data_IF_157416520665
#
_entry.id   IF_157416520665
#
_cell.length_a   1.000
_cell.length_b   1.000
_cell.length_c   1.000
_cell.angle_alpha   90.00
_cell.angle_beta   90.00
_cell.angle_gamma   90.00
#
_symmetry.space_group_name_H-M   'P 1'
#
loop_
_entity.id
_entity.type
_entity.pdbx_description
1 polymer ?
#
# COMPACT_ATOMS: atom_id res chain seq x y z
N UNK A 1 0.10 -47.15 36.28
CA UNK A 1 -0.84 -47.61 34.89
C UNK A 1 -0.87 -46.06 34.32
N UNK A 2 0.33 -46.19 33.24
CA UNK A 2 0.98 -44.60 32.91
C UNK A 2 0.10 -44.62 31.59
N UNK A 3 -0.99 -43.31 31.79
CA UNK A 3 -1.72 -43.14 30.35
C UNK A 3 -0.67 -41.79 29.58
N UNK A 4 0.30 -42.52 28.84
CA UNK A 4 1.07 -41.23 27.89
C UNK A 4 0.40 -40.32 27.11
N UNK A 5 0.36 -38.99 27.34
CA UNK A 5 0.02 -38.26 26.41
C UNK A 5 0.90 -37.98 25.18
N UNK A 6 0.73 -38.32 23.72
CA UNK A 6 1.11 -37.77 22.84
C UNK A 6 1.71 -36.63 22.56
N UNK A 7 2.57 -36.01 22.66
CA UNK A 7 3.70 -35.21 22.10
C UNK A 7 2.74 -34.34 21.58
N UNK A 8 3.65 -32.89 21.67
CA UNK A 8 3.90 -31.99 21.09
C UNK A 8 3.19 -31.70 19.43
N UNK A 9 2.15 -30.90 19.44
CA UNK A 9 1.27 -29.81 18.48
C UNK A 9 2.68 -28.79 18.54
N UNK A 10 3.44 -29.16 17.76
CA UNK A 10 4.54 -27.86 17.65
C UNK A 10 3.78 -26.67 16.65
N UNK A 11 4.21 -25.53 17.22
CA UNK A 11 3.70 -24.35 16.64
C UNK A 11 3.94 -24.27 14.92
N UNK A 12 2.80 -24.46 14.42
CA UNK A 12 2.73 -24.35 13.08
C UNK A 12 3.69 -22.93 12.51
N UNK A 13 4.65 -23.30 12.22
CA UNK A 13 5.84 -22.22 11.25
C UNK A 13 5.45 -21.41 10.47
N UNK A 14 4.69 -20.48 10.17
CA UNK A 14 4.62 -19.45 9.38
C UNK A 14 5.22 -19.50 7.74
N UNK A 15 4.38 -20.53 7.18
CA UNK A 15 4.55 -21.23 5.71
C UNK A 15 4.99 -19.67 4.75
N UNK A 16 6.30 -20.29 4.72
CA UNK A 16 6.53 -19.06 3.82
C UNK A 16 5.91 -19.20 2.45
N UNK A 17 4.78 -18.10 2.45
CA UNK A 17 4.02 -17.69 1.36
C UNK A 17 4.54 -17.89 -0.51
N UNK A 18 4.19 -18.97 -0.79
CA UNK A 18 4.96 -18.83 -2.41
C UNK A 18 4.78 -17.33 -2.88
N UNK A 19 5.35 -16.70 -3.63
CA UNK A 19 6.14 -15.90 -4.55
C UNK A 19 4.83 -15.10 -4.78
N UNK A 20 3.75 -15.88 -5.94
CA UNK A 20 2.44 -15.50 -6.02
C UNK A 20 1.86 -14.51 -4.53
N UNK A 21 1.71 -15.40 -3.57
CA UNK A 21 1.59 -14.98 -2.55
C UNK A 21 1.28 -13.57 -1.99
N UNK A 22 2.81 -13.45 -1.75
CA UNK A 22 3.53 -12.46 -1.24
C UNK A 22 3.21 -10.97 -1.93
N UNK A 23 3.31 -11.02 -3.80
CA UNK A 23 3.08 -10.52 -4.52
C UNK A 23 1.48 -10.01 -4.73
N UNK A 24 0.58 -11.03 -4.17
CA UNK A 24 -1.03 -10.85 -4.11
C UNK A 24 -1.12 -9.78 -3.02
N UNK A 25 -0.40 -10.43 -1.69
CA UNK A 25 -0.88 -9.39 -0.53
C UNK A 25 -0.01 -8.14 -0.61
N UNK A 26 0.87 -7.97 -1.40
CA UNK A 26 1.55 -6.12 -1.86
C UNK A 26 0.96 -6.09 -2.62
N UNK A 27 0.21 -6.31 -3.62
CA UNK A 27 -0.94 -5.73 -3.98
C UNK A 27 -1.91 -5.38 -3.68
N UNK A 28 -2.69 -5.94 -2.99
CA UNK A 28 -3.89 -6.15 -1.69
C UNK A 28 -3.53 -5.02 -0.95
N UNK A 29 -2.51 -4.26 -0.10
CA UNK A 29 -2.20 -3.47 0.73
C UNK A 29 -1.81 -1.94 -0.02
N UNK A 30 -1.36 -2.29 -0.95
CA UNK A 30 -0.98 -0.86 -2.66
C UNK A 30 -1.99 -0.87 -3.16
N UNK A 31 -3.80 -0.22 -2.52
CA UNK A 31 -4.25 0.72 -3.64
C UNK A 31 -5.57 -0.37 -4.62
N UNK A 32 -6.12 -1.50 -4.29
CA UNK A 32 -7.26 -1.82 -4.64
C UNK A 32 -8.15 -1.48 -4.29
N UNK A 33 -8.47 -1.37 -2.62
CA UNK A 33 -9.79 -0.83 -2.45
C UNK A 33 -10.16 0.67 -2.55
N UNK A 34 -9.36 1.30 -2.45
CA UNK A 34 -9.17 3.24 -2.69
C UNK A 34 -9.70 3.55 -4.09
N UNK A 35 -9.08 2.42 -4.60
CA UNK A 35 -8.96 2.78 -6.23
C UNK A 35 -10.46 2.45 -7.07
N UNK A 36 -10.49 1.35 -6.40
CA UNK A 36 -11.96 0.38 -6.86
C UNK A 36 -13.32 1.17 -6.43
N UNK A 37 -12.57 2.30 -5.72
CA UNK A 37 -13.90 3.39 -5.60
C UNK A 37 -13.81 4.49 -6.10
N UNK A 38 -12.56 4.58 -6.13
CA UNK A 38 -12.63 6.06 -7.28
C UNK A 38 -12.77 5.53 -8.81
N UNK A 39 -12.42 4.69 -9.01
CA UNK A 39 -11.77 4.43 -10.47
C UNK A 39 -13.56 4.89 -11.09
N UNK A 40 -14.77 3.67 -10.86
CA UNK A 40 -16.16 4.43 -11.39
C UNK A 40 -16.49 5.70 -11.68
N UNK A 41 -15.90 6.66 -10.71
CA UNK A 41 -16.35 7.90 -10.92
C UNK A 41 -15.80 8.93 -12.02
N UNK A 42 -13.94 7.97 -12.10
CA UNK A 42 -13.16 8.79 -13.06
C UNK A 42 -13.64 7.82 -14.21
N UNK A 43 -13.85 7.02 -14.43
CA UNK A 43 -14.34 6.55 -15.90
C UNK A 43 -15.80 6.97 -16.46
N UNK A 44 -16.89 7.24 -15.17
CA UNK A 44 -18.04 8.23 -15.61
C UNK A 44 -17.72 9.16 -15.92
N UNK A 45 -16.12 10.11 -15.69
CA UNK A 45 -16.51 11.49 -15.75
C UNK A 45 -15.58 11.58 -17.22
N UNK A 46 -14.41 10.49 -17.64
CA UNK A 46 -14.23 10.23 -19.01
C UNK A 46 -14.92 9.64 -19.81
N UNK A 47 -16.01 9.33 -19.42
CA UNK A 47 -16.87 8.74 -20.50
C UNK A 47 -18.11 9.72 -21.04
N UNK A 48 -18.03 10.50 -19.83
CA UNK A 48 -18.98 11.96 -19.92
C UNK A 48 -18.43 13.12 -20.78
N UNK A 49 -17.17 13.00 -21.17
CA UNK A 49 -16.24 14.15 -21.50
C UNK A 49 -15.94 13.55 -22.89
N UNK A 50 -16.00 12.41 -23.29
CA UNK A 50 -15.80 11.96 -24.81
C UNK A 50 -14.18 11.97 -24.86
N UNK A 51 -13.77 11.03 -23.96
CA UNK A 51 -12.17 10.51 -22.90
C UNK A 51 -11.94 9.74 -24.14
N UNK A 52 -11.12 9.05 -25.10
CA UNK A 52 -10.55 8.07 -25.24
C UNK A 52 -9.90 6.86 -24.37
N UNK A 53 -9.55 6.24 -25.54
CA UNK A 53 -8.14 4.60 -24.19
C UNK A 53 -7.16 5.57 -24.07
N UNK A 54 -6.66 6.28 -24.68
CA UNK A 54 -5.50 7.19 -24.16
C UNK A 54 -5.72 7.68 -23.04
N UNK A 55 -6.77 8.63 -22.91
CA UNK A 55 -7.39 9.78 -21.79
C UNK A 55 -7.46 8.89 -20.66
N UNK A 56 -8.10 7.26 -20.63
CA UNK A 56 -8.61 7.07 -19.52
C UNK A 56 -7.18 6.08 -19.04
N UNK A 57 -6.39 5.84 -19.89
CA UNK A 57 -4.86 4.96 -19.25
C UNK A 57 -4.16 6.19 -18.67
N UNK A 58 -4.47 7.47 -19.05
CA UNK A 58 -3.41 8.65 -18.72
C UNK A 58 -4.56 8.84 -17.06
N UNK A 59 -5.87 9.07 -17.02
CA UNK A 59 -6.46 9.20 -16.14
C UNK A 59 -5.92 7.89 -14.71
N UNK A 60 -6.32 6.43 -14.98
CA UNK A 60 -5.83 5.60 -14.72
C UNK A 60 -4.24 6.13 -13.99
N UNK A 61 -3.22 6.11 -14.90
CA UNK A 61 -1.78 6.09 -14.59
C UNK A 61 -1.32 7.69 -13.52
N UNK A 62 -2.59 9.16 -13.38
CA UNK A 62 -2.47 10.01 -13.05
C UNK A 62 -2.72 9.65 -10.93
N UNK A 63 -4.00 9.03 -11.05
CA UNK A 63 -5.08 8.59 -10.09
C UNK A 63 -3.43 7.71 -9.23
N UNK A 64 -3.38 6.56 -9.59
CA UNK A 64 -2.10 6.15 -9.05
C UNK A 64 -1.28 6.14 -8.81
N UNK A 65 -0.68 7.53 -9.34
CA UNK A 65 0.54 8.28 -9.08
C UNK A 65 0.54 9.04 -7.84
N UNK A 66 -0.83 9.95 -8.20
CA UNK A 66 -1.15 10.69 -7.09
C UNK A 66 -1.28 10.26 -5.93
N UNK A 67 -2.58 9.27 -6.03
CA UNK A 67 -2.48 8.36 -4.61
C UNK A 67 -0.96 7.74 -4.02
N UNK A 68 -0.27 7.23 -4.25
CA UNK A 68 0.88 6.88 -4.09
C UNK A 68 1.67 8.29 -3.37
N UNK A 69 2.17 8.99 -4.17
CA UNK A 69 2.72 10.49 -3.59
C UNK A 69 1.25 11.03 -2.24
N UNK A 70 0.90 11.19 -2.50
CA UNK A 70 -0.40 11.35 -1.19
C UNK A 70 0.03 10.49 0.19
N UNK A 71 0.11 9.69 -0.07
CA UNK A 71 0.60 8.61 0.96
C UNK A 71 1.60 8.47 1.21
N UNK A 72 2.72 8.89 0.64
CA UNK A 72 4.25 8.87 0.70
C UNK A 72 4.70 10.10 1.37
N UNK A 73 3.93 11.44 1.07
CA UNK A 73 3.91 12.66 1.72
C UNK A 73 3.03 12.79 3.22
N UNK A 74 2.30 12.49 3.37
CA UNK A 74 1.01 12.25 4.29
C UNK A 74 2.35 11.31 5.30
N UNK A 75 2.89 10.33 4.83
CA UNK A 75 3.49 9.42 6.32
C UNK A 75 4.84 10.22 6.48
N UNK A 76 5.30 10.98 5.55
CA UNK A 76 6.68 11.70 6.01
C UNK A 76 6.46 13.17 6.55
N UNK A 77 5.57 14.02 6.17
CA UNK A 77 5.07 14.62 7.18
C UNK A 77 4.31 14.38 8.97
N UNK A 78 3.94 13.60 8.79
CA UNK A 78 3.30 12.66 9.90
C UNK A 78 4.44 12.22 10.87
N UNK A 79 5.27 12.03 10.22
CA UNK A 79 6.13 11.06 11.08
C UNK A 79 6.12 11.53 12.51
N UNK A 80 6.26 12.79 12.69
CA UNK A 80 6.95 13.33 14.13
C UNK A 80 5.21 13.29 14.99
N UNK A 81 3.99 13.61 14.03
CA UNK A 81 3.03 13.35 14.85
C UNK A 81 2.29 11.54 15.25
N UNK A 82 3.07 11.24 14.57
CA UNK A 82 2.76 9.18 14.49
C UNK A 82 3.40 9.06 15.46
N UNK A 83 4.56 9.26 15.61
CA UNK A 83 5.62 8.94 16.98
C UNK A 83 5.06 9.12 18.35
N UNK A 84 4.07 10.40 18.53
CA UNK A 84 3.43 10.86 19.73
C UNK A 84 2.32 10.02 19.90
N UNK A 85 1.87 9.62 18.97
CA UNK A 85 0.13 8.47 19.23
C UNK A 85 0.29 7.36 19.53
N UNK A 86 0.12 6.73 20.64
CA UNK A 86 -0.11 5.16 20.87
C UNK A 86 -0.40 4.43 19.73
N UNK A 87 -1.49 4.66 18.91
CA UNK A 87 -1.92 4.01 18.25
C UNK A 87 -1.43 3.97 16.88
N UNK A 88 -0.50 4.57 16.62
CA UNK A 88 0.31 5.11 15.14
C UNK A 88 1.93 4.71 15.57
N UNK A 89 2.27 4.83 16.95
CA UNK A 89 3.49 4.19 17.40
C UNK A 89 4.56 3.23 16.26
N UNK A 90 3.63 2.31 15.93
CA UNK A 90 4.34 1.04 15.30
C UNK A 90 4.29 0.92 13.73
N UNK A 91 4.00 2.85 13.30
CA UNK A 91 4.49 2.23 11.20
C UNK A 91 5.98 2.28 11.53
N UNK A 92 5.93 1.79 10.00
CA UNK A 92 7.24 1.58 9.77
C UNK A 92 8.48 2.88 9.54
N UNK A 93 7.82 4.18 9.24
CA UNK A 93 8.33 5.48 9.18
C UNK A 93 8.18 6.02 10.63
N UNK A 94 8.17 5.81 11.39
CA UNK A 94 7.81 5.83 13.00
C UNK A 94 9.17 5.24 13.68
N UNK A 95 9.26 3.90 13.44
CA UNK A 95 10.28 2.76 13.76
C UNK A 95 11.65 2.69 13.31
N UNK A 96 11.24 3.69 12.10
CA UNK A 96 13.01 3.44 11.07
C UNK A 96 13.03 2.57 10.74
N UNK A 97 12.20 1.43 10.26
CA UNK A 97 12.22 0.17 9.38
C UNK A 97 12.34 0.83 8.05
N UNK A 98 11.69 1.71 7.34
CA UNK A 98 11.79 2.19 6.67
C UNK A 98 12.67 3.56 6.25
N UNK A 99 13.66 3.91 6.00
CA UNK A 99 14.14 5.33 5.72
C UNK A 99 13.78 6.12 5.35
N UNK A 100 13.71 7.63 5.99
CA UNK A 100 13.24 9.12 5.19
C UNK A 100 13.52 9.04 3.90
N UNK A 101 14.54 8.56 3.73
CA UNK A 101 15.16 8.72 1.81
C UNK A 101 14.50 7.90 1.20
N UNK A 102 14.30 6.60 1.33
CA UNK A 102 13.81 6.05 0.88
C UNK A 102 11.98 6.19 0.68
N UNK A 103 11.51 7.01 1.27
CA UNK A 103 10.20 6.96 1.24
C UNK A 103 10.49 8.65 0.61
N UNK A 104 10.89 9.34 0.80
CA UNK A 104 11.04 11.32 -0.33
C UNK A 104 11.52 10.00 -1.95
N UNK A 105 12.33 8.81 -1.34
CA UNK A 105 12.54 8.45 -3.07
C UNK A 105 11.25 8.03 -3.90
N UNK A 106 10.40 7.36 -3.19
CA UNK A 106 9.13 7.05 -3.32
C UNK A 106 7.97 7.62 -3.87
N UNK A 107 8.20 8.64 -3.24
CA UNK A 107 7.35 10.14 -3.49
C UNK A 107 7.62 10.91 -4.39
N UNK A 108 9.09 10.75 -4.64
CA UNK A 108 9.62 11.59 -5.79
C UNK A 108 9.43 10.98 -7.03
N UNK A 109 9.72 9.78 -7.10
CA UNK A 109 8.86 8.39 -8.29
C UNK A 109 7.54 8.93 -8.70
N UNK A 110 6.77 8.24 -7.67
CA UNK A 110 5.29 8.62 -8.19
C UNK A 110 4.86 9.83 -8.23
N UNK A 111 5.61 11.01 -8.11
CA UNK A 111 5.23 12.34 -8.50
C UNK A 111 5.82 12.50 -10.38
N UNK A 112 6.71 12.09 -10.28
CA UNK A 112 7.21 12.06 -11.62
C UNK A 112 6.21 11.11 -12.86
N UNK A 113 5.87 9.99 -12.42
CA UNK A 113 4.90 9.46 -13.00
C UNK A 113 4.00 9.83 -13.29
N UNK A 114 3.10 10.72 -12.28
CA UNK A 114 2.19 12.50 -11.74
C UNK A 114 2.08 13.09 -13.19
N UNK A 115 3.22 13.69 -13.13
CA UNK A 115 3.37 14.94 -14.64
C UNK A 115 3.89 14.02 -15.81
#
# INVERSE_FOLDING_TARGET
>A
MTRTFPESAAPLAPRAGTFPEHVRRFLRLVTIEHSVFALPFAYLAALAAGADWGDVALITVAMVGARTFAMAANRIIDRHIDARNPRTAGRELVTGAVSVRTAWTGAALALAVFL
#
